data_IF_025594415185
#
_entry.id   IF_025594415185
#
_cell.length_a   1.000
_cell.length_b   1.000
_cell.length_c   1.000
_cell.angle_alpha   90.00
_cell.angle_beta   90.00
_cell.angle_gamma   90.00
#
_symmetry.space_group_name_H-M   'P 1'
#
loop_
_entity.id
_entity.type
_entity.pdbx_description
1 polymer ?
#
# COMPACT_ATOMS: atom_id res chain seq x y z
N UNK A 1 -3.95 10.85 -12.04
CA UNK A 1 -4.88 10.62 -10.75
C UNK A 1 -6.15 10.79 -11.54
N UNK A 2 -6.78 9.61 -10.95
CA UNK A 2 -8.28 9.26 -11.15
C UNK A 2 -8.92 10.63 -10.58
N UNK A 3 -10.09 10.25 -11.75
CA UNK A 3 -11.23 11.83 -11.48
C UNK A 3 -11.70 12.11 -10.04
N UNK A 4 -12.19 10.93 -9.60
CA UNK A 4 -13.19 11.04 -8.73
C UNK A 4 -11.65 11.38 -7.31
N UNK A 5 -10.47 11.20 -7.44
CA UNK A 5 -9.75 11.69 -6.72
C UNK A 5 -9.52 13.18 -6.48
N UNK A 6 -9.71 13.62 -7.80
CA UNK A 6 -9.22 15.39 -8.12
C UNK A 6 -10.24 16.03 -7.74
N UNK A 7 -11.70 15.23 -7.67
CA UNK A 7 -12.94 15.90 -7.17
C UNK A 7 -12.47 15.76 -5.53
N UNK A 8 -12.13 14.98 -4.93
CA UNK A 8 -12.08 14.93 -3.13
C UNK A 8 -11.03 16.30 -2.80
N UNK A 9 -9.49 15.92 -3.61
CA UNK A 9 -8.88 17.18 -3.47
C UNK A 9 -9.38 19.05 -3.63
N UNK A 10 -10.45 18.83 -4.51
CA UNK A 10 -11.37 20.11 -4.48
C UNK A 10 -12.06 20.79 -3.79
N UNK A 11 -12.46 19.41 -2.59
CA UNK A 11 -13.56 19.37 -1.92
C UNK A 11 -12.77 20.05 -0.62
N UNK A 12 -11.45 18.61 -0.35
CA UNK A 12 -10.56 19.22 1.04
C UNK A 12 -10.22 20.32 0.87
N UNK A 13 -9.96 21.43 -0.27
CA UNK A 13 -9.23 22.46 -0.82
C UNK A 13 -9.97 23.81 -0.11
N UNK A 14 -12.07 23.30 -0.86
CA UNK A 14 -12.52 24.68 -0.31
C UNK A 14 -13.18 24.13 1.42
N UNK A 15 -12.96 22.94 1.84
CA UNK A 15 -13.42 23.08 2.96
C UNK A 15 -12.45 23.50 4.62
N UNK A 16 -10.56 23.62 3.64
CA UNK A 16 -9.74 24.10 4.75
C UNK A 16 -9.51 25.96 4.69
N UNK A 17 -10.48 26.07 3.53
CA UNK A 17 -10.75 27.48 2.89
C UNK A 17 -11.92 28.18 4.37
N UNK A 18 -12.90 27.34 4.00
CA UNK A 18 -13.50 27.24 5.16
C UNK A 18 -13.55 27.12 6.86
N UNK A 19 -12.61 26.42 7.12
CA UNK A 19 -11.97 26.42 8.31
C UNK A 19 -11.23 27.71 8.53
N UNK A 20 -10.55 27.83 7.68
CA UNK A 20 -9.66 28.92 8.13
C UNK A 20 -10.36 30.05 8.72
N UNK A 21 -11.59 30.34 8.12
CA UNK A 21 -12.64 31.92 8.70
C UNK A 21 -12.72 31.48 9.77
N UNK A 22 -13.43 30.22 10.56
CA UNK A 22 -13.90 29.32 11.75
C UNK A 22 -12.67 30.09 12.89
N UNK A 23 -11.26 29.65 12.10
CA UNK A 23 -10.08 30.07 12.45
C UNK A 23 -9.68 31.22 13.11
N UNK A 24 -10.02 31.98 12.11
CA UNK A 24 -10.12 33.55 12.28
C UNK A 24 -10.90 34.08 13.33
N UNK A 25 -12.62 33.55 13.08
CA UNK A 25 -13.57 33.90 13.96
C UNK A 25 -13.22 33.33 15.60
N UNK A 26 -12.66 32.19 16.01
CA UNK A 26 -12.43 31.89 17.10
C UNK A 26 -11.43 31.89 17.77
N UNK A 27 -10.23 31.93 17.23
CA UNK A 27 -8.61 31.98 17.26
C UNK A 27 -7.58 33.15 17.10
N UNK A 28 -8.46 33.78 16.40
CA UNK A 28 -8.21 35.27 16.17
C UNK A 28 -6.63 34.78 15.41
N UNK A 29 -6.66 33.92 15.05
CA UNK A 29 -5.55 33.30 14.13
C UNK A 29 -5.14 33.04 12.57
N UNK A 30 -4.73 34.00 11.63
CA UNK A 30 -4.97 34.36 10.28
C UNK A 30 -4.62 32.60 9.77
N UNK A 31 -5.08 32.21 8.91
CA UNK A 31 -4.40 31.03 8.31
C UNK A 31 -4.46 31.15 6.86
N UNK A 32 -3.55 31.34 5.59
CA UNK A 32 -2.99 31.48 4.37
C UNK A 32 -3.27 30.40 3.57
N UNK A 33 -4.71 30.15 2.91
CA UNK A 33 -4.22 29.41 2.05
C UNK A 33 -3.90 29.55 0.43
N UNK A 34 -2.54 29.17 0.58
CA UNK A 34 -1.70 29.56 -0.84
C UNK A 34 -1.86 28.45 -2.00
N UNK A 35 -1.86 28.76 -3.39
CA UNK A 35 -2.06 27.94 -4.52
C UNK A 35 -0.79 27.12 -4.08
N UNK A 36 0.23 27.61 -3.93
CA UNK A 36 1.44 26.84 -4.15
C UNK A 36 1.73 26.12 -2.78
N UNK A 37 1.01 26.16 -1.32
CA UNK A 37 0.49 25.19 -0.51
C UNK A 37 0.06 24.29 -0.96
N UNK A 38 -1.35 23.98 -2.08
CA UNK A 38 -2.12 23.38 -2.39
C UNK A 38 -1.57 22.16 -3.37
N UNK A 39 -0.45 23.21 -4.12
CA UNK A 39 0.36 21.73 -5.60
C UNK A 39 1.73 21.18 -4.79
N UNK A 40 1.76 21.84 -3.75
CA UNK A 40 2.99 20.80 -2.59
C UNK A 40 2.34 19.87 -2.21
N UNK A 41 1.06 19.87 -1.65
CA UNK A 41 0.28 18.90 -1.14
C UNK A 41 -0.60 17.97 -1.81
N UNK A 42 -0.67 18.13 -3.41
CA UNK A 42 -0.92 17.08 -4.31
C UNK A 42 0.31 16.46 -4.55
N UNK A 43 1.46 16.99 -4.79
CA UNK A 43 2.80 16.90 -5.56
C UNK A 43 3.37 15.83 -3.60
N UNK A 44 3.25 15.92 -2.86
CA UNK A 44 3.34 15.41 -1.70
C UNK A 44 2.20 14.05 -1.13
N UNK A 45 1.21 14.35 -1.53
CA UNK A 45 0.28 13.03 -1.90
C UNK A 45 0.22 11.62 -2.79
N UNK A 46 1.06 12.26 -4.23
CA UNK A 46 1.26 11.57 -5.18
C UNK A 46 2.07 10.44 -4.42
N UNK A 47 3.76 11.31 -4.13
CA UNK A 47 4.96 10.20 -3.86
C UNK A 47 4.19 9.67 -2.66
N UNK A 48 3.76 9.71 -1.44
CA UNK A 48 2.97 9.04 -0.39
C UNK A 48 1.74 7.72 -1.18
N UNK A 49 1.10 7.99 -2.52
CA UNK A 49 0.64 6.86 -2.80
C UNK A 49 1.33 6.13 -3.40
N UNK A 50 2.56 6.49 -3.99
CA UNK A 50 3.40 5.41 -4.52
C UNK A 50 3.91 4.59 -3.71
N UNK A 51 4.39 5.50 -2.83
CA UNK A 51 5.19 5.08 -1.56
C UNK A 51 4.25 3.45 -0.61
N UNK A 52 2.95 3.80 -0.70
CA UNK A 52 2.37 2.98 0.10
C UNK A 52 1.66 1.87 -0.84
N UNK A 53 1.42 2.12 -2.37
CA UNK A 53 1.40 0.63 -3.00
C UNK A 53 2.96 0.04 -3.12
N UNK A 54 4.00 0.53 -3.32
CA UNK A 54 4.95 -0.04 -2.87
C UNK A 54 5.15 -1.06 -1.71
N UNK A 55 5.05 -0.40 -0.75
CA UNK A 55 4.80 -0.86 0.93
C UNK A 55 3.93 -2.54 0.36
N UNK A 56 2.94 -2.08 0.18
CA UNK A 56 1.80 -3.53 0.14
C UNK A 56 2.32 -5.00 -1.47
N UNK A 57 2.76 -3.67 -2.52
CA UNK A 57 3.11 -4.89 -3.10
C UNK A 57 4.31 -5.76 -2.84
N UNK A 58 5.54 -5.40 -2.05
CA UNK A 58 6.43 -6.04 -1.44
C UNK A 58 5.81 -7.05 -0.82
N UNK A 59 5.27 -6.24 0.55
CA UNK A 59 4.01 -7.27 1.42
C UNK A 59 3.66 -8.34 1.19
N UNK A 60 3.26 -8.48 -0.46
CA UNK A 60 2.14 -8.72 -1.18
C UNK A 60 3.29 -10.05 -1.68
N UNK A 61 4.13 -9.87 -2.27
CA UNK A 61 5.33 -10.59 -2.82
C UNK A 61 6.15 -11.60 -2.06
N UNK A 62 6.23 -10.97 -0.59
CA UNK A 62 7.12 -11.91 0.09
C UNK A 62 5.86 -12.45 0.80
N UNK A 63 4.98 -12.37 0.82
CA UNK A 63 3.68 -13.75 1.34
C UNK A 63 3.71 -14.73 -0.01
N UNK A 64 3.58 -14.49 -0.72
CA UNK A 64 3.74 -15.71 -2.78
C UNK A 64 4.84 -16.29 -2.40
N UNK A 65 6.01 -15.44 -2.18
CA UNK A 65 7.48 -15.83 -1.74
C UNK A 65 7.63 -16.99 -1.13
N UNK A 66 6.89 -16.77 0.33
CA UNK A 66 6.56 -17.46 1.57
C UNK A 66 5.85 -18.96 0.96
N UNK A 67 4.89 -19.25 0.18
CA UNK A 67 3.81 -20.10 0.06
C UNK A 67 4.71 -20.87 -0.79
N UNK A 68 5.43 -20.08 -1.99
CA UNK A 68 6.29 -21.20 -3.14
C UNK A 68 7.24 -22.22 -2.40
N UNK A 69 8.13 -21.19 -1.40
CA UNK A 69 8.66 -22.27 -0.56
C UNK A 69 8.77 -23.03 0.14
N UNK A 70 6.85 -22.80 0.90
CA UNK A 70 6.06 -24.27 1.80
C UNK A 70 6.07 -25.31 0.70
N UNK A 71 5.47 -24.75 -0.65
CA UNK A 71 4.77 -25.72 -1.55
C UNK A 71 6.22 -26.53 -2.20
N UNK A 72 7.11 -25.95 -2.45
CA UNK A 72 8.40 -26.78 -2.89
C UNK A 72 8.90 -27.47 -1.60
N UNK A 73 8.94 -26.96 -0.73
CA UNK A 73 9.49 -28.35 0.61
C UNK A 73 8.87 -29.37 0.26
N UNK A 74 7.08 -29.18 0.70
CA UNK A 74 5.95 -30.28 0.42
C UNK A 74 6.38 -30.95 -0.64
N UNK A 75 6.23 -30.56 -1.92
CA UNK A 75 6.64 -31.54 -3.12
C UNK A 75 8.09 -32.36 -2.68
N UNK A 76 9.14 -31.58 -2.25
CA UNK A 76 10.56 -32.26 -2.00
C UNK A 76 10.12 -33.69 -1.14
N UNK A 77 9.24 -33.50 -0.02
CA UNK A 77 9.09 -34.27 1.20
C UNK A 77 8.50 -35.54 0.13
N UNK A 78 7.01 -34.86 -0.46
CA UNK A 78 6.72 -35.96 -0.98
C UNK A 78 7.36 -37.48 -1.94
N UNK A 79 8.17 -36.54 -2.80
CA UNK A 79 9.25 -36.97 -3.75
C UNK A 79 10.45 -37.86 -3.09
N UNK A 80 10.22 -37.54 -1.48
CA UNK A 80 11.68 -38.84 -0.95
C UNK A 80 11.13 -39.33 0.24
N UNK A 81 9.20 -39.38 0.28
CA UNK A 81 8.43 -40.56 0.74
C UNK A 81 8.47 -41.66 0.10
N UNK A 82 7.79 -41.33 -1.70
CA UNK A 82 7.59 -42.36 -2.88
C UNK A 82 9.23 -42.54 -3.09
N UNK A 83 10.23 -41.96 -3.42
CA UNK A 83 11.53 -43.20 -3.48
C UNK A 83 11.84 -43.75 -2.46
N UNK A 84 11.23 -43.48 -0.72
CA UNK A 84 11.46 -44.55 -0.03
C UNK A 84 10.72 -45.88 0.21
N UNK A 85 9.34 -45.60 -0.03
CA UNK A 85 8.32 -46.45 -0.53
C UNK A 85 8.98 -47.66 -2.05
N UNK A 86 9.51 -47.02 -2.86
CA UNK A 86 9.51 -47.97 -4.26
C UNK A 86 10.90 -48.35 -3.59
N UNK A 87 12.09 -47.86 -3.08
CA UNK A 87 13.16 -48.80 -2.92
C UNK A 87 12.92 -49.55 -1.54
N UNK A 88 11.93 -49.53 -0.45
CA UNK A 88 11.61 -50.26 -0.34
C UNK A 88 11.02 -52.04 -0.17
N UNK A 89 10.06 -51.69 -1.53
CA UNK A 89 9.11 -52.54 -2.33
C UNK A 89 10.43 -53.49 -2.89
N UNK A 90 11.32 -52.88 -4.12
CA UNK A 90 12.60 -53.30 -4.49
C UNK A 90 13.35 -54.20 -4.01
N UNK A 91 13.34 -53.74 -2.93
CA UNK A 91 14.39 -54.96 -1.37
C UNK A 91 13.83 -56.12 -1.16
N UNK A 92 12.32 -56.25 -1.31
CA UNK A 92 11.38 -57.24 -1.04
C UNK A 92 11.15 -58.57 -1.78
#
# INVERSE_FOLDING_TARGET
MRISVAKIFAYMHRSVTDMAVVMLNELKRHNYITPTNYLEFVSGYKILLYQKRQELSDKANKLTNGLDKIDETRKKVEGNFNFCIFHCQTLC
#
